data_IF_181855832408
#
_entry.id   IF_181855832408
#
_cell.length_a   1.000
_cell.length_b   1.000
_cell.length_c   1.000
_cell.angle_alpha   90.00
_cell.angle_beta   90.00
_cell.angle_gamma   90.00
#
_symmetry.space_group_name_H-M   'P 1'
#
loop_
_entity.id
_entity.type
_entity.pdbx_description
1 polymer ?
#
# COMPACT_ATOMS: atom_id res chain seq x y z
N UNK A 1 -28.69 -1.77 -15.55
CA UNK A 1 -29.39 -2.21 -16.86
C UNK A 1 -28.15 -2.68 -17.56
N UNK A 2 -27.86 -4.01 -17.64
CA UNK A 2 -26.93 -4.79 -18.29
C UNK A 2 -27.26 -4.51 -19.90
N UNK A 3 -26.05 -4.21 -20.44
CA UNK A 3 -25.83 -4.15 -22.15
C UNK A 3 -25.17 -5.57 -22.24
N UNK A 4 -26.10 -6.09 -22.96
CA UNK A 4 -25.70 -7.21 -23.77
C UNK A 4 -24.04 -7.16 -24.29
N UNK A 5 -23.35 -8.07 -24.31
CA UNK A 5 -22.25 -7.95 -25.14
C UNK A 5 -23.05 -8.14 -26.53
N UNK A 6 -22.22 -7.51 -27.56
CA UNK A 6 -22.86 -7.32 -28.62
C UNK A 6 -21.97 -8.90 -29.30
N UNK A 7 -22.86 -9.71 -30.00
CA UNK A 7 -22.60 -11.12 -30.29
C UNK A 7 -21.72 -10.51 -31.86
N UNK A 8 -21.62 -10.24 -32.70
CA UNK A 8 -20.87 -9.89 -33.42
C UNK A 8 -19.16 -10.38 -32.69
N UNK A 9 -18.44 -9.98 -32.36
CA UNK A 9 -17.16 -10.58 -32.21
C UNK A 9 -16.82 -11.66 -32.05
N UNK A 10 -18.34 -12.61 -31.27
CA UNK A 10 -17.98 -13.83 -31.32
C UNK A 10 -18.49 -14.76 -32.59
N UNK A 11 -19.67 -14.21 -33.08
CA UNK A 11 -19.92 -14.82 -34.83
C UNK A 11 -18.57 -14.38 -35.89
N UNK A 12 -17.97 -13.54 -35.59
CA UNK A 12 -16.47 -12.98 -36.59
C UNK A 12 -15.11 -14.18 -36.17
N UNK A 13 -15.19 -13.93 -35.14
CA UNK A 13 -14.33 -15.06 -34.95
C UNK A 13 -14.36 -16.60 -34.68
N UNK A 14 -15.76 -17.09 -34.77
CA UNK A 14 -16.23 -18.24 -35.01
C UNK A 14 -16.49 -18.28 -36.04
N UNK A 15 -16.76 -17.26 -37.40
CA UNK A 15 -16.20 -17.52 -38.86
C UNK A 15 -15.07 -17.37 -39.55
N UNK A 16 -13.70 -16.98 -39.12
CA UNK A 16 -12.42 -17.15 -39.34
C UNK A 16 -12.29 -18.45 -38.76
N UNK A 17 -12.59 -19.17 -37.30
CA UNK A 17 -11.97 -20.30 -37.10
C UNK A 17 -12.66 -21.44 -38.59
N UNK A 18 -14.02 -20.91 -38.37
CA UNK A 18 -14.79 -22.12 -39.38
C UNK A 18 -14.36 -22.15 -41.02
N UNK A 19 -13.91 -21.18 -41.25
CA UNK A 19 -13.38 -21.36 -42.54
C UNK A 19 -12.11 -21.93 -42.68
N UNK A 20 -11.01 -21.29 -41.82
CA UNK A 20 -9.78 -21.68 -41.77
C UNK A 20 -9.77 -23.03 -41.75
N UNK A 21 -10.24 -24.13 -40.68
CA UNK A 21 -10.29 -25.17 -40.56
C UNK A 21 -10.24 -26.80 -41.79
N UNK A 22 -11.55 -26.49 -42.82
CA UNK A 22 -11.40 -27.07 -43.79
C UNK A 22 -10.37 -26.97 -44.88
N UNK A 23 -9.97 -25.36 -45.30
CA UNK A 23 -8.69 -24.92 -46.38
C UNK A 23 -7.29 -25.75 -45.47
N UNK A 24 -7.21 -25.20 -44.46
CA UNK A 24 -5.91 -26.29 -43.97
C UNK A 24 -5.95 -28.02 -43.88
N UNK A 25 -6.99 -28.52 -43.69
CA UNK A 25 -7.31 -29.92 -43.50
C UNK A 25 -7.36 -30.71 -44.66
N UNK A 26 -7.81 -29.64 -45.93
CA UNK A 26 -7.84 -30.11 -47.55
C UNK A 26 -6.38 -29.90 -48.74
N UNK A 27 -6.25 -28.89 -48.45
CA UNK A 27 -4.94 -28.27 -49.24
C UNK A 27 -3.79 -28.94 -49.11
N UNK A 28 -3.66 -29.25 -47.78
CA UNK A 28 -2.09 -29.78 -47.38
C UNK A 28 -2.03 -30.93 -46.52
N UNK A 29 -2.54 -31.97 -46.35
CA UNK A 29 -2.65 -33.24 -46.01
C UNK A 29 -2.27 -33.34 -44.95
N UNK A 30 -2.23 -32.25 -43.47
CA UNK A 30 -2.37 -32.86 -42.51
C UNK A 30 -3.47 -33.38 -41.20
N UNK A 31 -2.59 -33.88 -40.31
CA UNK A 31 -3.54 -35.24 -39.30
C UNK A 31 -4.59 -33.55 -38.76
N UNK A 32 -5.94 -33.94 -38.74
CA UNK A 32 -7.26 -33.31 -38.05
C UNK A 32 -6.63 -32.35 -36.60
N UNK A 33 -6.04 -33.11 -35.72
CA UNK A 33 -5.63 -32.70 -34.66
C UNK A 33 -4.83 -31.41 -34.56
N UNK A 34 -3.52 -31.57 -35.51
CA UNK A 34 -2.48 -30.41 -35.89
C UNK A 34 -3.75 -29.27 -36.00
N UNK A 35 -4.78 -29.18 -37.13
CA UNK A 35 -5.30 -28.45 -37.67
C UNK A 35 -6.14 -27.41 -36.47
N UNK A 36 -6.70 -28.96 -35.88
CA UNK A 36 -7.71 -28.19 -34.40
C UNK A 36 -6.68 -26.96 -33.47
N UNK A 37 -5.43 -27.60 -33.10
CA UNK A 37 -3.92 -26.55 -32.62
C UNK A 37 -3.93 -25.52 -33.28
N UNK A 38 -3.63 -25.50 -34.34
CA UNK A 38 -3.47 -24.33 -35.36
C UNK A 38 -4.68 -23.29 -35.79
N UNK A 39 -6.01 -23.74 -35.48
CA UNK A 39 -7.16 -22.95 -35.21
C UNK A 39 -7.17 -22.09 -34.34
N UNK A 40 -7.14 -23.11 -33.50
CA UNK A 40 -7.48 -22.38 -31.79
C UNK A 40 -6.47 -20.95 -31.27
N UNK A 41 -5.12 -21.75 -31.85
CA UNK A 41 -4.13 -20.44 -31.40
C UNK A 41 -3.97 -19.42 -32.54
N UNK A 42 -4.76 -19.48 -33.52
CA UNK A 42 -5.05 -18.00 -34.43
C UNK A 42 -6.48 -17.22 -34.22
N UNK A 43 -7.27 -18.51 -34.06
CA UNK A 43 -8.23 -17.83 -33.31
C UNK A 43 -8.65 -17.35 -31.88
N UNK A 44 -7.68 -17.88 -31.35
CA UNK A 44 -7.33 -17.11 -29.68
C UNK A 44 -6.43 -16.22 -29.79
N UNK A 45 -5.67 -15.81 -30.58
CA UNK A 45 -4.32 -14.51 -30.76
C UNK A 45 -5.17 -13.39 -31.53
N UNK A 46 -6.38 -13.83 -32.57
CA UNK A 46 -7.00 -13.19 -33.13
C UNK A 46 -8.10 -12.15 -31.75
N UNK A 47 -8.71 -13.18 -30.92
CA UNK A 47 -9.62 -12.48 -29.94
C UNK A 47 -9.02 -12.29 -28.82
N UNK A 48 -7.80 -12.47 -28.55
CA UNK A 48 -6.70 -11.75 -27.60
C UNK A 48 -6.05 -10.46 -28.32
N UNK A 49 -6.05 -10.28 -29.76
CA UNK A 49 -5.58 -8.79 -30.54
C UNK A 49 -6.80 -7.79 -30.41
N UNK A 50 -8.07 -8.40 -30.79
CA UNK A 50 -9.56 -7.26 -30.52
C UNK A 50 -9.92 -7.32 -29.41
N UNK A 51 -9.43 -7.85 -28.16
CA UNK A 51 -9.80 -7.88 -26.69
C UNK A 51 -10.05 -6.56 -26.20
N UNK A 52 -10.88 -5.44 -25.53
CA UNK A 52 -10.56 -4.30 -25.20
C UNK A 52 -9.70 -4.02 -24.25
N UNK A 53 -8.80 -3.41 -24.65
CA UNK A 53 -7.89 -2.79 -23.61
C UNK A 53 -8.07 -2.98 -22.08
N UNK A 54 -9.08 -2.46 -21.90
CA UNK A 54 -9.77 -2.24 -20.29
C UNK A 54 -9.78 -3.47 -19.90
N UNK A 55 -9.93 -4.40 -20.07
CA UNK A 55 -10.04 -5.99 -19.41
C UNK A 55 -8.87 -6.65 -18.59
N UNK A 56 -7.40 -6.65 -19.58
CA UNK A 56 -6.08 -6.41 -19.51
C UNK A 56 -5.93 -5.72 -18.44
N UNK A 57 -6.28 -4.36 -18.38
CA UNK A 57 -6.00 -3.03 -17.84
C UNK A 57 -6.57 -3.85 -16.28
N UNK A 58 -7.34 -4.32 -16.06
CA UNK A 58 -8.30 -4.29 -14.70
C UNK A 58 -7.59 -5.47 -14.11
N UNK A 59 -7.58 -6.58 -15.17
CA UNK A 59 -6.77 -7.95 -14.74
C UNK A 59 -5.04 -7.71 -14.05
N UNK A 60 -4.20 -6.56 -14.63
CA UNK A 60 -2.62 -6.09 -14.33
C UNK A 60 -2.90 -5.11 -13.12
N UNK A 61 -4.46 -4.21 -13.11
CA UNK A 61 -4.58 -3.77 -11.90
C UNK A 61 -4.88 -4.75 -10.73
N UNK A 62 -5.55 -5.65 -11.01
CA UNK A 62 -5.71 -6.93 -9.51
C UNK A 62 -4.89 -7.53 -9.48
N UNK A 63 -3.68 -7.49 -10.15
CA UNK A 63 -2.45 -8.76 -10.15
C UNK A 63 -1.67 -7.61 -9.23
N UNK A 64 -1.22 -6.39 -9.85
CA UNK A 64 -0.60 -5.38 -8.94
C UNK A 64 -0.91 -5.67 -7.55
N UNK A 65 -2.34 -5.19 -7.61
CA UNK A 65 -2.67 -4.90 -5.83
C UNK A 65 -2.72 -5.87 -5.19
N UNK A 66 -2.71 -7.40 -5.78
CA UNK A 66 -2.40 -8.29 -4.85
C UNK A 66 -1.13 -8.45 -4.36
N UNK A 67 -0.30 -8.11 -5.70
CA UNK A 67 0.97 -8.12 -5.34
C UNK A 67 1.58 -7.67 -4.15
N UNK A 68 1.13 -6.16 -3.98
CA UNK A 68 1.20 -4.97 -3.14
C UNK A 68 0.93 -5.44 -1.86
N UNK A 69 -0.27 -6.05 -1.63
CA UNK A 69 -0.76 -7.16 -0.33
C UNK A 69 0.20 -7.72 0.06
N UNK A 70 0.68 -8.66 -1.06
CA UNK A 70 1.62 -9.68 -0.74
C UNK A 70 2.65 -9.49 0.40
N UNK A 71 3.44 -8.51 -0.55
CA UNK A 71 4.80 -7.90 -0.31
C UNK A 71 4.57 -6.99 0.91
N UNK A 72 3.17 -6.36 1.46
CA UNK A 72 3.19 -5.53 2.64
C UNK A 72 3.07 -6.74 3.74
N UNK A 73 2.19 -7.33 3.61
CA UNK A 73 2.18 -8.69 4.80
C UNK A 73 3.81 -9.30 4.99
N UNK A 74 4.60 -9.82 3.66
CA UNK A 74 6.00 -10.24 3.93
C UNK A 74 6.78 -9.28 4.54
N UNK A 75 6.68 -8.16 4.30
CA UNK A 75 7.76 -6.88 5.08
C UNK A 75 7.20 -6.42 6.94
N UNK A 76 5.95 -6.47 6.75
CA UNK A 76 4.99 -6.69 8.18
C UNK A 76 5.96 -7.84 9.09
N UNK A 77 5.80 -9.12 8.88
CA UNK A 77 6.05 -10.21 9.19
C UNK A 77 7.66 -10.19 9.36
N UNK A 78 8.50 -9.70 8.89
CA UNK A 78 10.09 -9.25 9.32
C UNK A 78 10.27 -8.24 9.91
N UNK A 79 9.22 -7.29 10.01
CA UNK A 79 9.54 -6.04 11.08
C UNK A 79 8.96 -6.10 12.09
N UNK A 80 7.69 -7.25 12.82
CA UNK A 80 7.36 -7.55 13.67
C UNK A 80 8.34 -8.00 14.97
N UNK A 81 9.44 -8.98 14.42
CA UNK A 81 9.99 -9.66 15.38
C UNK A 81 11.03 -8.08 16.23
N UNK A 82 11.31 -7.16 15.02
CA UNK A 82 12.32 -5.97 14.89
C UNK A 82 11.51 -5.35 16.50
N UNK A 83 10.19 -5.49 16.68
CA UNK A 83 9.27 -4.20 17.43
C UNK A 83 9.37 -4.99 18.45
N UNK A 84 9.41 -6.79 18.77
CA UNK A 84 9.37 -7.69 20.09
C UNK A 84 10.65 -7.30 20.36
N UNK A 85 12.24 -7.29 19.71
CA UNK A 85 13.34 -7.26 20.07
C UNK A 85 13.10 -5.91 20.90
N UNK A 86 13.46 -5.08 20.39
CA UNK A 86 13.19 -3.76 21.00
C UNK A 86 12.33 -3.66 22.27
N UNK A 87 11.54 -4.52 22.60
CA UNK A 87 10.54 -4.24 23.43
C UNK A 87 11.18 -5.28 24.73
N UNK A 88 11.75 -6.31 24.94
CA UNK A 88 12.44 -6.79 25.26
C UNK A 88 13.61 -6.40 25.20
N UNK A 89 14.56 -5.67 24.92
CA UNK A 89 15.49 -4.88 25.01
C UNK A 89 15.12 -3.57 26.22
N UNK A 90 14.58 -3.09 25.82
CA UNK A 90 13.65 -2.39 26.73
C UNK A 90 13.78 -2.47 28.06
N UNK A 91 12.73 -3.79 28.48
CA UNK A 91 12.47 -4.56 29.62
C UNK A 91 13.93 -4.50 30.22
N UNK A 92 15.17 -4.57 29.29
CA UNK A 92 16.32 -5.10 30.37
C UNK A 92 17.44 -4.28 30.62
N UNK A 93 17.04 -2.65 29.86
CA UNK A 93 17.67 -1.47 30.01
C UNK A 93 17.62 -1.09 31.05
N UNK A 94 18.49 -0.47 32.34
CA UNK A 94 18.43 -0.14 33.54
C UNK A 94 18.13 1.34 33.69
N UNK A 95 18.74 2.57 32.71
CA UNK A 95 18.03 3.66 32.67
C UNK A 95 16.75 4.11 31.98
N UNK A 96 15.59 4.33 32.84
CA UNK A 96 14.74 4.24 32.54
C UNK A 96 14.20 5.42 31.51
N UNK A 97 14.73 6.28 32.01
CA UNK A 97 14.68 7.26 30.28
C UNK A 97 14.78 6.68 28.96
N UNK A 98 15.96 6.36 29.06
CA UNK A 98 16.16 5.29 27.19
C UNK A 98 15.32 4.39 26.99
N UNK A 99 15.29 3.36 28.36
CA UNK A 99 13.67 2.36 28.26
C UNK A 99 12.61 2.89 27.60
N UNK A 100 12.02 3.87 28.06
CA UNK A 100 10.94 4.59 27.88
C UNK A 100 10.76 5.12 26.62
N UNK A 101 11.83 5.44 26.25
CA UNK A 101 12.09 6.05 24.99
C UNK A 101 11.92 4.89 23.48
N UNK A 102 12.89 3.79 23.73
CA UNK A 102 12.85 2.62 23.31
C UNK A 102 10.82 1.98 23.30
N UNK A 103 10.26 1.78 24.00
CA UNK A 103 9.18 1.65 24.22
C UNK A 103 7.99 2.47 23.37
N UNK A 104 9.07 3.78 23.29
CA UNK A 104 7.60 4.66 22.40
C UNK A 104 7.85 4.52 21.12
N UNK A 105 9.02 4.10 20.73
CA UNK A 105 9.50 3.81 19.62
C UNK A 105 8.82 2.40 19.22
N UNK A 106 8.59 1.31 19.68
CA UNK A 106 8.21 0.59 19.71
C UNK A 106 6.36 0.54 19.19
N UNK A 107 5.49 1.44 20.20
CA UNK A 107 4.32 1.81 20.08
C UNK A 107 4.36 2.57 18.74
N UNK A 108 4.91 3.58 18.10
CA UNK A 108 5.15 4.18 16.65
C UNK A 108 5.01 3.09 15.64
N UNK A 109 6.10 1.78 16.10
CA UNK A 109 6.14 0.77 14.94
C UNK A 109 4.84 0.02 14.81
N UNK A 110 4.49 -0.04 15.59
CA UNK A 110 2.78 -1.12 15.83
C UNK A 110 1.64 -0.24 15.23
N UNK A 111 1.72 1.21 15.81
CA UNK A 111 0.81 1.94 14.96
C UNK A 111 0.77 2.14 13.66
N UNK A 112 2.06 2.05 12.78
CA UNK A 112 2.61 2.06 11.34
C UNK A 112 2.20 0.73 10.66
N UNK A 113 2.72 -0.46 11.48
CA UNK A 113 2.25 -1.76 10.95
C UNK A 113 0.66 -2.02 11.13
N UNK A 114 -0.35 -1.23 11.74
CA UNK A 114 -1.29 -1.81 11.86
C UNK A 114 -1.70 -0.56 10.89
N UNK A 115 -1.98 0.40 10.33
CA UNK A 115 -1.79 1.35 9.62
C UNK A 115 -1.34 0.91 7.76
N UNK A 116 -0.41 0.26 7.94
CA UNK A 116 -0.23 -0.55 6.83
C UNK A 116 -1.04 -1.95 6.66
N UNK A 117 -1.62 -2.78 7.88
CA UNK A 117 -2.35 -3.81 7.76
C UNK A 117 -3.71 -3.32 6.98
N UNK A 118 -4.46 -2.16 7.67
CA UNK A 118 -5.79 -1.48 7.09
C UNK A 118 -5.18 -1.05 5.49
N UNK A 119 -4.33 -0.27 5.17
CA UNK A 119 -3.93 -0.27 3.35
C UNK A 119 -2.98 -0.31 3.49
N UNK A 120 -2.19 -1.47 2.19
CA UNK A 120 -1.35 -1.90 1.84
C UNK A 120 -0.44 -0.93 1.15
N UNK A 121 -1.39 -0.03 0.31
CA UNK A 121 -1.04 0.91 -0.33
C UNK A 121 -0.41 1.93 0.22
N UNK A 122 -0.21 2.26 1.76
CA UNK A 122 0.44 2.83 2.51
C UNK A 122 2.09 2.52 2.76
N UNK A 123 2.63 1.82 2.28
CA UNK A 123 3.12 1.15 2.13
C UNK A 123 4.85 1.92 1.35
N UNK A 124 3.93 2.35 0.51
CA UNK A 124 5.44 2.65 -0.19
C UNK A 124 6.25 4.41 0.19
N UNK A 125 4.93 5.06 0.87
CA UNK A 125 5.57 5.99 1.65
C UNK A 125 6.54 5.54 2.96
N UNK A 126 6.13 4.46 4.10
CA UNK A 126 6.94 3.96 5.05
C UNK A 126 7.84 2.63 4.64
N UNK A 127 8.04 2.33 3.33
CA UNK A 127 8.84 1.21 2.97
C UNK A 127 10.51 1.57 3.48
N UNK A 128 11.31 2.58 3.42
CA UNK A 128 12.22 3.04 4.49
C UNK A 128 12.32 3.07 5.51
N UNK A 129 11.10 3.39 6.08
CA UNK A 129 10.76 3.36 7.72
C UNK A 129 11.28 1.90 8.09
N UNK A 130 10.43 0.43 7.57
CA UNK A 130 10.77 -0.97 7.73
C UNK A 130 11.90 -1.31 7.21
N UNK A 131 12.42 -0.78 6.29
CA UNK A 131 13.79 -1.28 5.59
C UNK A 131 14.68 -1.16 6.09
N UNK A 132 15.20 -0.04 6.70
CA UNK A 132 15.93 0.59 7.31
C UNK A 132 15.90 0.83 8.44
N UNK A 133 15.21 1.92 9.20
CA UNK A 133 15.22 3.00 10.52
C UNK A 133 14.68 1.87 11.46
N UNK A 134 14.00 1.12 11.47
CA UNK A 134 13.49 0.26 12.30
C UNK A 134 14.22 -0.98 12.57
N UNK A 135 15.22 -1.67 11.46
CA UNK A 135 16.51 -2.74 11.69
C UNK A 135 17.17 -1.55 12.59
N UNK A 136 17.63 -0.63 12.32
CA UNK A 136 18.75 0.02 12.58
C UNK A 136 18.35 0.63 14.31
N UNK A 137 17.62 0.96 14.31
CA UNK A 137 16.19 1.01 15.88
C UNK A 137 16.91 0.17 16.94
N UNK A 138 16.92 -1.25 16.52
CA UNK A 138 16.65 -2.65 17.03
C UNK A 138 17.78 -2.46 17.04
N UNK A 139 18.77 -2.50 16.60
CA UNK A 139 20.48 -2.50 16.63
C UNK A 139 21.00 -1.52 17.73
N UNK A 140 20.94 -0.35 17.50
CA UNK A 140 21.25 0.70 18.72
C UNK A 140 20.72 0.36 20.03
N UNK A 141 19.35 0.11 20.12
CA UNK A 141 18.72 -0.31 21.41
C UNK A 141 19.51 -1.50 22.02
N UNK A 142 19.94 -2.47 21.15
CA UNK A 142 20.95 -3.75 21.67
C UNK A 142 22.40 -3.31 22.08
N UNK A 143 23.02 -2.49 21.46
CA UNK A 143 24.20 -1.90 21.47
C UNK A 143 24.25 -1.05 22.99
N UNK A 144 23.35 -0.05 23.12
CA UNK A 144 22.65 0.36 24.57
C UNK A 144 22.94 -0.32 25.80
N UNK A 145 22.01 -1.56 25.10
CA UNK A 145 21.81 -2.71 26.47
C UNK A 145 22.96 -3.44 26.83
N UNK A 146 23.97 -3.17 25.86
CA UNK A 146 25.36 -4.16 25.97
C UNK A 146 26.44 -3.16 26.48
N UNK A 147 26.41 -2.14 26.41
CA UNK A 147 27.28 -0.90 26.67
C UNK A 147 27.00 -0.66 28.38
N UNK A 148 25.63 -0.80 28.09
CA UNK A 148 25.44 -0.36 30.07
C UNK A 148 25.47 -1.25 30.84
N UNK A 149 25.50 -2.62 29.83
CA UNK A 149 25.47 -3.62 30.76
C UNK A 149 27.20 -4.36 31.24
N UNK A 150 28.24 -3.66 30.32
CA UNK A 150 29.66 -3.76 30.49
C UNK A 150 29.96 -3.55 31.90
N UNK A 151 31.25 -4.32 32.33
CA UNK A 151 32.04 -4.50 33.74
C UNK A 151 32.98 -2.70 33.40
N UNK A 152 33.00 -2.08 31.99
CA UNK A 152 33.76 -1.02 31.94
C UNK A 152 32.87 -0.36 31.23
N UNK A 153 32.13 0.24 31.22
CA UNK A 153 31.23 1.31 30.54
C UNK A 153 31.88 2.38 29.88
N UNK A 154 31.62 2.54 28.81
CA UNK A 154 32.20 3.81 27.91
C UNK A 154 31.47 5.11 27.70
N UNK A 155 31.10 5.47 28.57
CA UNK A 155 29.99 6.87 28.88
C UNK A 155 30.12 8.04 27.57
N UNK A 156 30.85 7.96 26.74
CA UNK A 156 30.62 8.69 25.39
C UNK A 156 30.25 7.54 24.43
N UNK A 157 30.13 6.52 24.49
CA UNK A 157 29.42 5.80 23.65
C UNK A 157 28.07 5.44 23.97
N UNK A 158 27.80 5.17 25.76
CA UNK A 158 26.71 5.41 25.72
C UNK A 158 25.57 6.19 25.37
N UNK A 159 26.69 7.56 25.81
CA UNK A 159 25.65 8.68 25.95
C UNK A 159 25.26 8.80 24.13
N UNK A 160 26.34 8.86 23.00
CA UNK A 160 25.95 8.80 21.54
C UNK A 160 25.16 7.74 21.27
N UNK A 161 25.02 6.79 21.81
CA UNK A 161 23.72 5.63 21.57
C UNK A 161 22.45 6.08 21.77
N UNK A 162 21.94 6.49 23.32
CA UNK A 162 21.11 7.30 23.11
C UNK A 162 20.66 8.44 23.16
N UNK A 163 21.58 9.60 22.56
CA UNK A 163 21.64 10.19 21.81
C UNK A 163 20.55 10.09 20.48
N UNK A 164 21.49 8.65 19.59
CA UNK A 164 20.76 8.71 18.68
C UNK A 164 19.02 7.86 18.75
N UNK A 165 19.34 7.55 19.94
CA UNK A 165 17.45 6.78 20.04
C UNK A 165 16.86 7.77 19.63
N UNK A 166 17.20 9.14 20.51
CA UNK A 166 16.33 9.83 20.31
C UNK A 166 16.09 10.61 19.27
N UNK A 167 16.91 10.74 18.32
CA UNK A 167 17.32 11.09 16.65
C UNK A 167 15.84 10.29 16.04
N UNK A 168 16.05 8.79 16.59
CA UNK A 168 15.06 7.69 15.82
C UNK A 168 13.87 7.96 16.30
N UNK A 169 13.96 8.71 17.69
CA UNK A 169 12.18 8.87 18.19
C UNK A 169 11.79 9.88 17.26
N UNK A 170 12.24 11.31 16.79
CA UNK A 170 12.04 12.07 16.17
C UNK A 170 11.68 11.67 14.54
N UNK A 171 12.39 10.99 14.24
CA UNK A 171 11.98 10.36 12.73
C UNK A 171 10.97 9.61 12.42
N UNK A 172 11.09 8.47 13.51
CA UNK A 172 9.98 7.95 13.80
C UNK A 172 8.36 8.40 14.22
N UNK A 173 7.89 9.20 15.01
CA UNK A 173 7.33 10.06 14.91
C UNK A 173 6.87 10.89 13.75
N UNK A 174 7.68 11.75 12.97
CA UNK A 174 7.62 11.71 11.55
C UNK A 174 6.97 10.97 10.46
N UNK A 175 7.38 9.90 10.23
CA UNK A 175 7.14 8.76 9.76
C UNK A 175 5.07 8.45 9.79
N UNK A 176 4.90 8.13 11.19
CA UNK A 176 3.89 8.26 11.63
C UNK A 176 2.76 9.54 11.01
N UNK A 177 3.12 10.95 11.51
CA UNK A 177 2.71 12.23 11.11
C UNK A 177 2.09 11.89 9.60
N UNK A 178 2.71 11.75 8.49
CA UNK A 178 3.39 11.55 7.49
C UNK A 178 2.51 10.52 7.09
N UNK A 179 1.47 9.24 7.75
CA UNK A 179 0.69 8.57 7.35
C UNK A 179 -0.58 9.54 7.92
N UNK A 180 -0.89 9.69 8.73
CA UNK A 180 -1.78 10.55 9.17
C UNK A 180 -2.14 12.03 8.25
N UNK A 181 -1.67 12.79 7.87
CA UNK A 181 -1.52 13.48 6.90
C UNK A 181 -2.33 13.43 5.67
N UNK A 182 -1.91 12.19 5.24
CA UNK A 182 -2.37 11.67 3.98
C UNK A 182 -4.16 11.51 3.90
N UNK A 183 -4.46 10.78 5.20
CA UNK A 183 -6.01 10.66 5.52
C UNK A 183 -6.55 11.73 5.57
N UNK A 184 -6.06 12.83 6.18
CA UNK A 184 -6.68 14.38 6.44
C UNK A 184 -6.75 14.84 4.69
N UNK A 185 -5.87 14.45 3.99
CA UNK A 185 -5.71 15.08 2.90
C UNK A 185 -7.29 13.95 1.99
N UNK A 186 -7.11 12.68 2.26
CA UNK A 186 -7.96 11.71 1.42
C UNK A 186 -9.43 12.51 2.08
N UNK A 187 -9.69 12.48 3.16
CA UNK A 187 -10.76 13.02 4.19
C UNK A 187 -11.44 14.64 3.31
N UNK A 188 -10.58 15.72 3.23
CA UNK A 188 -10.53 16.67 2.24
C UNK A 188 -10.81 16.37 1.13
N UNK A 189 -10.78 15.67 0.22
CA UNK A 189 -11.01 14.91 -1.28
C UNK A 189 -12.67 15.14 -1.07
N UNK A 190 -13.05 13.18 0.06
CA UNK A 190 -13.87 13.16 0.44
C UNK A 190 -15.13 14.39 0.67
N UNK A 191 -14.70 15.49 1.36
CA UNK A 191 -15.46 15.99 1.47
C UNK A 191 -16.01 17.51 0.57
N UNK A 192 -14.89 17.98 -0.06
CA UNK A 192 -14.91 19.10 -1.54
C UNK A 192 -15.78 18.05 -2.37
N UNK A 193 -16.09 16.36 -2.52
CA UNK A 193 -16.87 15.65 -3.78
C UNK A 193 -18.38 16.36 -2.69
N UNK A 194 -18.34 15.81 -1.72
CA UNK A 194 -19.84 15.58 -0.52
C UNK A 194 -20.08 16.86 -1.16
N UNK A 195 -19.31 18.13 -0.66
CA UNK A 195 -20.19 19.12 -0.91
C UNK A 195 -20.53 19.40 -2.71
N UNK A 196 -19.71 19.14 -3.52
CA UNK A 196 -19.77 19.57 -5.23
C UNK A 196 -21.20 18.58 -5.19
N UNK A 197 -21.20 17.33 -4.72
CA UNK A 197 -22.43 16.40 -5.06
C UNK A 197 -23.98 17.17 -4.27
N UNK A 198 -23.62 17.65 -3.56
CA UNK A 198 -24.72 18.33 -2.54
C UNK A 198 -25.24 19.79 -2.91
N UNK A 199 -24.15 20.58 -3.63
CA UNK A 199 -24.10 22.04 -4.36
C UNK A 199 -24.95 21.27 -5.94
N UNK A 200 -24.92 20.15 -6.51
CA UNK A 200 -25.45 19.86 -7.32
C UNK A 200 -27.05 19.47 -7.44
N UNK A 201 -27.18 18.40 -6.15
CA UNK A 201 -28.43 17.79 -5.90
C UNK A 201 -29.61 18.93 -5.10
N UNK A 202 -28.80 20.32 -4.49
CA UNK A 202 -29.86 20.84 -3.52
C UNK A 202 -29.76 22.36 -4.01
N UNK A 203 -28.74 22.44 -4.79
CA UNK A 203 -28.21 23.80 -5.28
C UNK A 203 -27.12 24.64 -4.02
N UNK A 204 -26.20 26.01 -4.40
CA UNK A 204 -25.40 26.08 -3.92
C UNK A 204 -25.81 26.45 -2.62
N UNK A 205 -24.87 25.94 -1.93
CA UNK A 205 -25.42 26.69 -0.11
C UNK A 205 -25.01 28.32 0.08
N UNK A 206 -25.84 28.92 -0.27
CA UNK A 206 -25.17 30.76 0.37
C UNK A 206 -24.35 30.67 1.15
N UNK A 207 -23.69 31.74 0.80
CA UNK A 207 -22.58 31.83 2.22
C UNK A 207 -23.10 32.27 3.21
N UNK A 208 -22.65 31.95 4.33
CA UNK A 208 -22.94 32.16 5.91
C UNK A 208 -23.07 33.77 6.19
N UNK A 209 -24.16 34.13 6.64
CA UNK A 209 -24.16 35.50 6.28
C UNK A 209 -23.23 35.78 7.08
N UNK A 210 -22.47 36.75 7.62
CA UNK A 210 -21.49 37.63 8.87
C UNK A 210 -22.67 37.31 10.37
N UNK A 211 -22.76 36.91 11.20
CA UNK A 211 -23.39 37.33 12.32
C UNK A 211 -23.60 38.56 12.85
N UNK A 212 -24.42 39.41 12.41
CA UNK A 212 -24.66 41.12 12.76
C UNK A 212 -24.89 41.24 14.08
N UNK A 213 -23.69 40.79 15.09
CA UNK A 213 -23.74 41.55 16.10
C UNK A 213 -24.13 42.58 16.35
N UNK A 214 -25.81 42.73 17.02
CA UNK A 214 -26.33 43.58 16.76
C UNK A 214 -26.30 44.59 18.45
N UNK A 215 -24.71 45.32 18.06
CA UNK A 215 -24.47 46.06 19.19
C UNK A 215 -25.84 47.17 19.54
N UNK A 216 -25.94 46.75 20.81
CA UNK A 216 -27.29 47.67 21.32
C UNK A 216 -26.91 49.33 21.52
N UNK A 217 -28.24 49.90 21.09
CA UNK A 217 -28.19 51.33 21.16
C UNK A 217 -29.45 51.58 21.33
N UNK A 218 -29.51 52.55 22.90
CA UNK A 218 -30.95 52.87 23.23
C UNK A 218 -31.42 52.28 24.26
#
# INVERSE_FOLDING_TARGET
MAGTPSGLGWIAGGMAAAALLPSLAIGLGMPFWIALGISALAGGGIIVALAPRSRFAALEASGVARGKIEFANELLAEAEPLAERMEYTASAIRTRAVADRIRHLVTIARDIFAAIERDPLRLDRVRRFLTYYLPRAAEIAEAYRALEKSSVPDTARLAAAGEMIDRLDGAFTRYAANLQDADLDKLDIELKLLKSSLDEDIGPTPPAAPIETKRGTS
#
